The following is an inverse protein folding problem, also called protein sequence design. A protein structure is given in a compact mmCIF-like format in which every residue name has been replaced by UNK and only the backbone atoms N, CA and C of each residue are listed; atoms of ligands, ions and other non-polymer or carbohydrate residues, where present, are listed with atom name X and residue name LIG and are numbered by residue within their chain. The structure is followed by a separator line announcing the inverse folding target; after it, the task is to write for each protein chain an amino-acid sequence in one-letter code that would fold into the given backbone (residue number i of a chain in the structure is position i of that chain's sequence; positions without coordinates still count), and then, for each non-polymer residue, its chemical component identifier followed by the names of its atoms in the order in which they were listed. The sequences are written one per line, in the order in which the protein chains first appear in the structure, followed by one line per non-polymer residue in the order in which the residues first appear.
data_IF_695709066374
#
_entry.id   IF_695709066374
#
_cell.length_a   1.000
_cell.length_b   1.000
_cell.length_c   1.000
_cell.angle_alpha   90.00
_cell.angle_beta   90.00
_cell.angle_gamma   90.00
#
_symmetry.space_group_name_H-M   'P 1'
#
loop_
_entity.id
_entity.type
_entity.pdbx_description
1 polymer ?
#
# COMPACT_ATOMS: atom_id res chain seq x y z
N UNK A 1 -7.89 -30.58 -32.14
CA UNK A 1 -8.77 -29.91 -31.71
C UNK A 1 -8.72 -30.16 -29.82
N UNK A 2 -9.23 -28.84 -29.39
CA UNK A 2 -9.15 -27.37 -29.34
C UNK A 2 -9.18 -26.97 -27.62
N UNK A 3 -8.46 -25.82 -27.81
CA UNK A 3 -8.43 -25.44 -26.81
C UNK A 3 -9.41 -25.23 -25.42
N UNK A 4 -9.45 -25.10 -24.12
CA UNK A 4 -10.17 -24.81 -23.16
C UNK A 4 -9.41 -24.12 -22.15
N UNK A 5 -8.58 -23.22 -22.30
CA UNK A 5 -8.55 -22.27 -21.15
C UNK A 5 -9.64 -21.91 -20.32
N UNK A 6 -9.37 -22.16 -18.82
CA UNK A 6 -10.84 -21.87 -18.50
C UNK A 6 -10.37 -20.69 -17.13
N UNK A 7 -10.41 -19.29 -18.00
CA UNK A 7 -10.31 -18.22 -17.15
C UNK A 7 -10.99 -18.12 -16.00
N UNK A 8 -11.21 -18.68 -14.66
CA UNK A 8 -12.00 -18.85 -13.61
C UNK A 8 -11.49 -17.30 -13.69
N UNK A 9 -12.63 -16.44 -13.32
CA UNK A 9 -12.87 -14.79 -12.90
C UNK A 9 -11.82 -14.61 -11.67
N UNK A 10 -10.92 -14.06 -11.97
CA UNK A 10 -9.88 -14.23 -10.34
C UNK A 10 -10.42 -13.12 -9.82
N UNK A 11 -10.97 -13.94 -8.53
CA UNK A 11 -11.55 -12.69 -7.80
C UNK A 11 -10.94 -11.48 -7.12
N UNK A 12 -10.53 -10.35 -7.43
CA UNK A 12 -9.89 -9.65 -6.72
C UNK A 12 -9.40 -9.54 -5.37
N UNK A 13 -8.38 -9.77 -4.79
CA UNK A 13 -8.44 -10.23 -3.64
C UNK A 13 -8.95 -8.09 -2.39
N UNK A 14 -9.45 -8.25 -1.72
CA UNK A 14 -9.54 -7.34 -1.22
C UNK A 14 -8.57 -7.07 -0.25
N UNK A 15 -7.98 -5.78 0.56
CA UNK A 15 -6.93 -5.29 1.21
C UNK A 15 -7.81 -4.04 2.37
N UNK A 16 -7.41 -4.36 3.74
CA UNK A 16 -7.88 -3.53 3.79
C UNK A 16 -6.58 -2.13 4.30
N UNK A 17 -6.92 -1.00 4.40
CA UNK A 17 -6.24 0.39 4.24
C UNK A 17 -5.87 0.40 5.36
N UNK A 18 -4.70 0.75 6.18
CA UNK A 18 -3.96 1.15 7.43
C UNK A 18 -4.42 2.12 7.82
N UNK A 19 -5.19 3.31 7.01
CA UNK A 19 -5.33 4.97 7.15
C UNK A 19 -7.02 4.93 7.83
N UNK A 20 -7.85 4.41 6.86
CA UNK A 20 -9.06 4.33 7.23
C UNK A 20 -10.08 3.40 7.47
N UNK A 21 -9.10 2.18 7.67
CA UNK A 21 -9.65 0.78 8.16
C UNK A 21 -10.74 -0.34 7.13
N UNK A 22 -11.25 0.59 6.23
CA UNK A 22 -12.18 -0.46 4.88
C UNK A 22 -11.35 -1.20 4.39
N UNK A 23 -11.82 -1.91 3.47
CA UNK A 23 -11.76 -3.25 2.96
C UNK A 23 -12.36 -2.31 1.34
N UNK A 24 -11.10 -2.39 0.20
CA UNK A 24 -11.46 -1.95 -0.85
C UNK A 24 -10.28 -3.10 -1.80
N UNK A 25 -10.87 -2.83 -2.88
CA UNK A 25 -10.29 -3.71 -4.03
C UNK A 25 -8.52 -3.35 -3.69
N UNK A 26 -7.60 -4.68 -4.11
CA UNK A 26 -5.84 -4.56 -4.14
C UNK A 26 -5.29 -3.34 -5.45
N UNK A 27 -6.27 -2.89 -6.52
CA UNK A 27 -5.85 -2.21 -7.57
C UNK A 27 -6.46 -0.90 -6.96
N UNK A 28 -6.81 -0.10 -6.15
CA UNK A 28 -7.26 1.01 -5.64
C UNK A 28 -6.17 1.68 -4.35
N UNK A 29 -5.78 0.24 -4.14
CA UNK A 29 -4.82 0.17 -2.67
C UNK A 29 -3.07 0.75 -3.18
N UNK A 30 -2.82 1.31 -2.65
CA UNK A 30 -1.21 1.95 -2.79
C UNK A 30 -0.51 1.34 -1.38
N UNK A 31 0.53 0.16 -2.23
CA UNK A 31 0.74 -1.07 -0.98
C UNK A 31 2.45 -0.26 -0.54
N UNK A 32 2.77 0.25 0.62
CA UNK A 32 3.83 0.71 1.78
C UNK A 32 4.50 -0.62 1.97
N UNK A 33 5.69 -0.42 1.48
CA UNK A 33 6.88 -1.95 2.18
C UNK A 33 7.86 -1.23 3.06
N UNK A 34 8.11 -2.07 3.80
CA UNK A 34 9.49 -1.58 4.96
C UNK A 34 10.61 -2.69 3.83
N UNK A 35 11.32 -2.02 3.46
CA UNK A 35 12.72 -2.86 2.98
C UNK A 35 13.46 -3.51 3.97
N UNK A 36 14.11 -4.76 3.38
CA UNK A 36 15.59 -5.32 4.57
C UNK A 36 16.82 -4.12 4.92
N UNK A 37 16.43 -2.59 4.68
CA UNK A 37 17.36 -1.85 5.06
C UNK A 37 16.88 -0.56 5.68
N UNK A 38 15.32 -0.87 6.12
CA UNK A 38 14.85 -0.42 6.93
C UNK A 38 14.49 0.74 6.23
N UNK A 39 14.04 0.90 5.30
CA UNK A 39 13.77 1.89 4.17
C UNK A 39 12.30 1.95 3.72
N UNK A 40 11.41 2.86 3.79
CA UNK A 40 10.17 2.59 3.37
C UNK A 40 10.09 3.08 2.19
N UNK A 41 9.02 2.63 1.38
CA UNK A 41 9.24 2.91 -0.11
C UNK A 41 7.84 2.49 -0.46
N UNK A 42 7.43 2.91 -1.74
CA UNK A 42 5.77 2.76 -2.25
C UNK A 42 6.00 1.56 -3.32
N UNK A 43 5.67 0.50 -2.80
CA UNK A 43 5.31 -0.68 -4.55
C UNK A 43 3.93 -1.04 -5.01
N UNK A 44 4.39 -0.21 -6.44
CA UNK A 44 3.17 -0.52 -7.10
C UNK A 44 3.44 -1.81 -7.78
N UNK A 45 4.23 -2.33 -7.94
CA UNK A 45 4.75 -3.82 -8.50
C UNK A 45 3.89 -5.02 -7.50
N UNK A 46 4.32 -5.01 -6.74
CA UNK A 46 3.92 -5.96 -5.57
C UNK A 46 5.24 -7.33 -5.64
N UNK A 47 6.11 -6.48 -6.25
CA UNK A 47 7.31 -7.85 -6.62
C UNK A 47 8.15 -7.54 -5.14
N UNK A 48 8.00 -6.33 -4.81
CA UNK A 48 9.56 -6.10 -3.74
C UNK A 48 9.10 -6.54 -2.68
N UNK A 49 10.27 -7.26 -1.97
CA UNK A 49 10.29 -7.73 -0.76
C UNK A 49 10.32 -7.33 1.02
N UNK A 50 9.70 -7.72 1.95
CA UNK A 50 9.38 -7.01 2.93
C UNK A 50 8.25 -6.74 3.73
N UNK A 51 7.93 -6.07 4.76
CA UNK A 51 6.61 -6.34 5.59
C UNK A 51 5.86 -4.87 4.41
N UNK A 52 4.67 -5.36 4.54
CA UNK A 52 3.70 -4.40 3.31
C UNK A 52 2.81 -3.96 4.28
N UNK A 53 1.80 -2.92 4.12
CA UNK A 53 0.38 -2.20 4.67
C UNK A 53 0.22 -1.67 3.28
N UNK A 54 -0.93 -1.58 3.43
CA UNK A 54 -2.06 -1.49 2.35
C UNK A 54 -2.58 -0.06 3.03
N UNK A 55 -2.40 0.87 1.75
CA UNK A 55 -3.35 2.26 2.05
C UNK A 55 -4.73 2.82 1.19
N UNK A 56 -5.29 3.11 1.13
CA UNK A 56 -5.73 4.03 -0.22
C UNK A 56 -4.40 4.87 -1.13
N UNK A 57 -4.93 5.00 -2.37
CA UNK A 57 -4.01 6.04 -2.94
C UNK A 57 -5.20 7.63 -2.41
N UNK A 58 -4.69 7.94 -1.73
CA UNK A 58 -5.48 9.21 -1.25
C UNK A 58 -4.15 9.98 0.13
N UNK A 59 -3.81 10.79 -0.22
CA UNK A 59 -3.51 11.63 1.21
C UNK A 59 -3.89 12.03 2.31
N UNK A 60 -5.33 11.92 2.43
CA UNK A 60 -6.02 12.03 3.31
C UNK A 60 -5.77 10.22 4.12
N UNK A 61 -5.59 9.25 3.46
CA UNK A 61 -5.75 7.79 4.33
C UNK A 61 -4.36 7.66 4.79
N UNK A 62 -2.91 8.14 4.48
CA UNK A 62 -1.95 8.90 4.53
C UNK A 62 -1.85 9.69 6.05
N UNK A 63 -2.12 10.81 5.92
CA UNK A 63 -2.32 11.32 7.09
C UNK A 63 -3.43 10.64 8.36
N UNK A 64 -4.15 9.99 8.25
CA UNK A 64 -4.92 9.49 9.04
C UNK A 64 -4.35 8.17 9.45
N UNK A 65 -3.42 7.32 8.58
CA UNK A 65 -2.36 6.70 9.24
C UNK A 65 -1.34 7.27 10.04
N UNK A 66 -0.84 7.97 9.50
CA UNK A 66 0.26 9.13 10.10
C UNK A 66 -0.14 9.29 11.25
N UNK A 67 -1.21 10.04 11.82
CA UNK A 67 -1.99 10.26 13.03
C UNK A 67 -2.25 9.16 14.31
N UNK A 68 -2.37 8.03 13.63
CA UNK A 68 -3.13 6.60 14.42
C UNK A 68 -1.58 5.74 14.39
N UNK A 69 -0.39 6.04 14.08
CA UNK A 69 0.75 5.56 13.69
C UNK A 69 0.04 4.31 13.71
N UNK A 70 -0.20 3.90 12.19
CA UNK A 70 -0.67 2.35 12.14
C UNK A 70 0.15 2.01 10.48
N UNK A 71 0.56 2.56 10.06
CA UNK A 71 2.06 2.05 9.07
C UNK A 71 3.08 1.97 10.06
N UNK A 72 3.21 2.76 10.95
CA UNK A 72 4.77 2.26 11.84
C UNK A 72 4.47 1.01 12.44
N UNK A 73 3.10 0.36 13.27
CA UNK A 73 2.63 -0.32 13.63
C UNK A 73 2.38 -1.91 12.53
N UNK A 74 2.40 -1.51 11.29
CA UNK A 74 1.86 -2.26 10.00
C UNK A 74 3.52 -3.06 9.85
N UNK A 75 4.40 -2.00 9.96
CA UNK A 75 5.90 -2.12 9.25
C UNK A 75 6.93 -2.73 10.16
N UNK A 76 6.31 -2.52 12.01
CA UNK A 76 7.07 -2.70 12.59
C UNK A 76 8.59 -1.39 13.11
N UNK A 77 8.60 -0.30 12.01
CA UNK A 77 9.06 0.68 12.52
C UNK A 77 8.73 2.02 12.90
N UNK A 78 9.81 3.23 12.88
CA UNK A 78 9.69 4.14 13.22
C UNK A 78 9.73 4.91 11.67
N UNK A 79 8.75 5.73 11.85
CA UNK A 79 8.50 6.30 10.15
C UNK A 79 8.57 7.89 10.66
N UNK A 80 10.11 8.20 9.96
CA UNK A 80 10.65 10.02 10.38
C UNK A 80 9.39 10.47 9.27
N UNK A 81 9.48 11.62 9.77
CA UNK A 81 8.69 12.93 9.11
C UNK A 81 8.67 13.40 7.35
N UNK A 82 9.97 13.13 7.35
CA UNK A 82 10.83 13.23 5.79
C UNK A 82 9.98 11.99 5.02
N UNK A 83 9.97 10.66 5.73
CA UNK A 83 9.41 9.81 4.88
C UNK A 83 7.70 9.77 4.66
N UNK A 84 7.28 10.58 5.49
CA UNK A 84 5.70 10.82 5.66
C UNK A 84 5.67 11.93 3.97
N UNK A 85 6.38 13.18 4.38
CA UNK A 85 6.63 13.91 3.33
C UNK A 85 6.78 13.27 1.55
N UNK A 86 7.84 12.23 1.77
CA UNK A 86 8.12 11.80 0.48
C UNK A 86 6.67 11.00 0.22
N UNK A 87 6.24 9.92 1.18
CA UNK A 87 5.01 9.72 0.52
C UNK A 87 3.80 9.77 0.39
N UNK A 88 3.45 11.15 0.68
CA UNK A 88 2.60 12.25 0.38
C UNK A 88 2.91 12.05 -1.75
N UNK A 89 3.94 13.34 -1.49
CA UNK A 89 4.20 13.68 -3.06
C UNK A 89 4.19 12.23 -4.38
N UNK A 90 4.90 10.85 -3.68
CA UNK A 90 4.64 10.15 -4.66
C UNK A 90 3.33 9.61 -4.63
N UNK A 91 2.68 9.66 -3.84
CA UNK A 91 1.16 9.43 -3.86
C UNK A 91 0.57 10.53 -4.66
N UNK A 92 0.17 11.25 -4.52
CA UNK A 92 0.20 12.50 -5.69
C UNK A 92 0.58 12.61 -6.92
N UNK A 93 1.89 11.69 -7.23
CA UNK A 93 1.99 11.81 -8.49
C UNK A 93 1.83 10.59 -8.78
N UNK A 94 1.08 9.53 -8.08
CA UNK A 94 0.44 8.37 -8.95
C UNK A 94 -0.92 8.83 -8.89
N UNK A 95 -1.27 9.92 -8.78
CA UNK A 95 -3.20 10.27 -8.65
C UNK A 95 -3.00 10.96 -9.73
N UNK A 96 -1.70 11.62 -10.60
CA UNK A 96 -2.09 12.30 -11.70
C UNK A 96 -1.79 11.33 -13.02
#
# INVERSE_FOLDING_TARGET
MGEKSSVRPRKVPLRQCTGCGERKEKKELVRIIKTPEDTIVIDLTGKKNGRGAYICNSTECLRKARRRKSLERSLKTVIPDEIYKELEKEMDNIAE
#
